data_IF_491423803650
#
_entry.id   IF_491423803650
#
_cell.length_a   1.000
_cell.length_b   1.000
_cell.length_c   1.000
_cell.angle_alpha   90.00
_cell.angle_beta   90.00
_cell.angle_gamma   90.00
#
_symmetry.space_group_name_H-M   'P 1'
#
loop_
_entity.id
_entity.type
_entity.pdbx_description
1 polymer ?
#
# COMPACT_ATOMS: atom_id res chain seq x y z
N UNK A 1 -9.75 -17.03 39.18
CA UNK A 1 -9.19 -15.85 38.47
C UNK A 1 -9.50 -16.19 37.11
N UNK A 2 -9.75 -15.64 36.27
CA UNK A 2 -9.35 -15.23 34.78
C UNK A 2 -8.18 -14.31 34.48
N UNK A 3 -7.31 -14.57 34.06
CA UNK A 3 -6.09 -14.06 34.26
C UNK A 3 -6.36 -12.72 32.96
N UNK A 4 -5.81 -11.39 33.10
CA UNK A 4 -6.03 -9.77 32.34
C UNK A 4 -5.41 -10.15 30.97
N UNK A 5 -6.69 -9.78 30.16
CA UNK A 5 -6.20 -9.83 28.74
C UNK A 5 -6.00 -8.28 28.20
N UNK A 6 -5.30 -7.84 28.90
CA UNK A 6 -4.83 -6.31 28.22
C UNK A 6 -3.37 -6.48 27.33
N UNK A 7 -4.01 -7.49 25.96
CA UNK A 7 -3.05 -6.89 24.62
C UNK A 7 -3.23 -5.93 24.43
N UNK A 8 -2.08 -4.86 24.86
CA UNK A 8 -1.78 -3.80 23.97
C UNK A 8 -1.55 -3.99 22.85
N UNK A 9 -2.66 -3.69 21.67
CA UNK A 9 -2.84 -3.48 19.86
C UNK A 9 -1.07 -3.26 19.42
N UNK A 10 -0.28 -2.81 19.99
CA UNK A 10 0.83 -1.78 19.79
C UNK A 10 1.56 -2.90 20.42
N UNK A 11 1.63 -3.41 20.71
CA UNK A 11 2.69 -4.68 21.72
C UNK A 11 3.05 -5.20 20.68
N UNK A 12 1.76 -6.27 19.88
CA UNK A 12 2.13 -7.10 19.34
C UNK A 12 2.47 -6.64 17.73
N UNK A 13 2.59 -5.26 17.62
CA UNK A 13 3.50 -4.64 16.24
C UNK A 13 5.57 -4.64 16.64
N UNK A 14 5.52 -4.48 17.90
CA UNK A 14 6.49 -4.50 18.58
C UNK A 14 7.64 -5.96 17.90
N UNK A 15 7.15 -7.07 18.18
CA UNK A 15 7.63 -8.35 17.81
C UNK A 15 7.70 -8.88 16.26
N UNK A 16 7.78 -7.88 15.62
CA UNK A 16 7.77 -8.80 13.71
C UNK A 16 8.56 -8.37 13.55
N UNK A 17 9.68 -9.27 13.17
CA UNK A 17 11.45 -9.46 13.08
C UNK A 17 11.49 -9.05 11.65
N UNK A 18 12.28 -8.35 11.31
CA UNK A 18 12.79 -8.13 10.29
C UNK A 18 12.44 -8.75 9.06
N UNK A 19 12.87 -10.40 9.56
CA UNK A 19 12.49 -11.57 8.78
C UNK A 19 11.12 -11.76 8.10
N UNK A 20 10.49 -11.58 9.05
CA UNK A 20 8.81 -12.03 8.76
C UNK A 20 8.40 -10.70 7.94
N UNK A 21 8.87 -9.45 8.09
CA UNK A 21 8.11 -8.53 7.65
C UNK A 21 9.20 -8.96 6.01
N UNK A 22 10.17 -9.47 5.55
CA UNK A 22 11.13 -9.94 4.59
C UNK A 22 10.35 -10.74 3.70
N UNK A 23 9.72 -11.73 4.49
CA UNK A 23 9.21 -13.18 4.20
C UNK A 23 7.73 -12.94 3.66
N UNK A 24 7.01 -11.74 4.55
CA UNK A 24 5.30 -11.28 4.09
C UNK A 24 5.87 -10.96 2.51
N UNK A 25 6.62 -9.79 2.99
CA UNK A 25 7.13 -9.20 1.35
C UNK A 25 7.43 -9.79 0.24
N UNK A 26 8.04 -11.18 0.28
CA UNK A 26 8.48 -12.11 -0.55
C UNK A 26 7.14 -13.04 -1.37
N UNK A 27 6.63 -13.39 -0.43
CA UNK A 27 5.32 -13.33 -0.55
C UNK A 27 4.31 -12.87 -1.34
N UNK A 28 3.97 -11.69 -0.91
CA UNK A 28 3.25 -10.94 -1.13
C UNK A 28 3.87 -10.28 -2.88
N UNK A 29 4.83 -10.08 -3.20
CA UNK A 29 5.85 -9.67 -4.24
C UNK A 29 5.88 -10.92 -5.49
N UNK A 30 5.74 -12.17 -4.87
CA UNK A 30 6.34 -12.99 -5.79
C UNK A 30 4.77 -13.31 -6.54
N UNK A 31 3.32 -12.95 -6.02
CA UNK A 31 2.27 -12.84 -6.82
C UNK A 31 2.43 -12.35 -8.11
N UNK A 32 2.20 -12.46 -9.29
CA UNK A 32 1.98 -11.68 -10.56
C UNK A 32 1.07 -10.82 -10.63
N UNK A 33 1.19 -9.68 -10.19
CA UNK A 33 0.30 -9.00 -10.38
C UNK A 33 0.33 -7.99 -11.44
N UNK A 34 -0.49 -8.81 -12.66
CA UNK A 34 -0.92 -7.89 -14.14
C UNK A 34 -1.71 -6.95 -13.68
N UNK A 35 -1.51 -6.22 -13.15
CA UNK A 35 -2.79 -4.94 -12.67
C UNK A 35 -1.86 -3.95 -13.79
N UNK A 36 -3.22 -3.38 -14.90
CA UNK A 36 -2.43 -1.86 -15.35
C UNK A 36 -2.01 -0.76 -14.88
N UNK A 37 -1.28 -0.06 -14.71
CA UNK A 37 -0.90 1.16 -14.12
C UNK A 37 -2.77 1.75 -13.85
N UNK A 38 -2.54 2.01 -12.59
CA UNK A 38 -3.33 3.40 -12.34
C UNK A 38 -3.31 4.63 -12.67
N UNK A 39 -4.30 5.41 -13.59
CA UNK A 39 -3.98 7.08 -13.88
C UNK A 39 -3.52 7.90 -12.89
N UNK A 40 -3.74 7.15 -11.94
CA UNK A 40 -3.50 8.27 -10.44
C UNK A 40 -3.82 7.63 -9.19
N UNK A 41 -3.96 8.65 -7.84
CA UNK A 41 -4.19 7.95 -6.44
C UNK A 41 -4.40 8.99 -5.93
N UNK A 42 -5.51 9.24 -4.65
CA UNK A 42 -4.96 9.74 -4.07
C UNK A 42 -4.00 10.17 -2.66
N UNK A 43 -3.74 11.32 -3.06
CA UNK A 43 -2.38 11.68 -2.25
C UNK A 43 -2.73 12.07 -1.37
N UNK A 44 -2.92 11.52 0.23
CA UNK A 44 -3.25 12.36 1.29
C UNK A 44 -1.86 13.24 2.40
N UNK A 45 -2.30 14.33 2.75
CA UNK A 45 -1.43 15.13 3.05
C UNK A 45 -0.61 14.39 4.57
N UNK A 46 -1.54 13.48 5.03
CA UNK A 46 -0.50 12.81 6.06
C UNK A 46 0.78 11.75 5.94
N UNK A 47 0.18 11.79 4.41
CA UNK A 47 1.62 10.54 3.61
C UNK A 47 2.72 11.86 3.40
N UNK A 48 2.41 12.96 3.12
CA UNK A 48 3.77 14.50 3.25
C UNK A 48 3.90 14.43 4.37
N UNK A 49 3.10 15.05 5.25
CA UNK A 49 3.69 15.12 6.97
C UNK A 49 4.53 14.22 7.19
N UNK A 50 4.16 12.74 6.70
CA UNK A 50 5.19 11.52 7.30
C UNK A 50 5.91 11.41 6.94
N UNK A 51 6.44 11.74 5.25
CA UNK A 51 7.99 11.89 5.02
C UNK A 51 8.60 12.88 5.17
N UNK A 52 8.03 14.33 5.41
CA UNK A 52 8.33 15.03 5.92
C UNK A 52 9.66 14.90 7.18
N UNK A 53 8.57 14.44 7.90
CA UNK A 53 9.73 13.60 9.06
C UNK A 53 10.57 13.28 9.26
N UNK A 54 10.48 12.33 8.19
CA UNK A 54 12.02 11.67 8.00
C UNK A 54 13.45 12.03 7.79
N UNK A 55 14.66 11.96 7.69
CA UNK A 55 15.59 12.38 7.67
C UNK A 55 15.47 12.45 5.65
N UNK A 56 16.14 14.10 5.46
CA UNK A 56 16.27 14.35 4.21
C UNK A 56 16.63 12.87 2.98
N UNK A 57 17.52 12.18 3.48
CA UNK A 57 18.46 11.24 2.69
C UNK A 57 17.27 10.17 2.48
N UNK A 58 16.05 9.86 3.05
CA UNK A 58 15.12 8.83 2.46
C UNK A 58 14.28 9.56 2.18
N UNK A 59 13.97 10.53 2.52
CA UNK A 59 12.37 11.61 1.62
C UNK A 59 12.21 10.84 0.47
N UNK A 60 13.10 10.87 -0.67
CA UNK A 60 13.45 10.54 -2.04
C UNK A 60 13.19 9.22 -2.01
N UNK A 61 13.37 8.27 -1.54
CA UNK A 61 13.14 7.14 -0.95
C UNK A 61 11.55 6.42 -0.60
N UNK A 62 10.96 7.39 -0.03
CA UNK A 62 10.20 6.85 0.81
C UNK A 62 8.92 7.38 -0.30
N UNK A 63 8.98 8.53 -1.02
CA UNK A 63 8.23 8.76 -2.19
C UNK A 63 8.03 8.05 -3.02
N UNK A 64 9.18 7.12 -3.77
CA UNK A 64 9.64 6.04 -4.72
C UNK A 64 8.52 5.05 -4.09
N UNK A 65 9.19 4.28 -3.11
CA UNK A 65 8.41 3.42 -2.39
C UNK A 65 6.58 3.71 -2.71
N UNK A 66 6.23 4.76 -1.85
CA UNK A 66 4.69 5.01 -2.03
C UNK A 66 4.02 4.88 -3.51
N UNK A 67 4.93 5.91 -4.16
CA UNK A 67 4.30 5.85 -5.27
C UNK A 67 4.24 4.84 -6.01
N UNK A 68 5.11 4.41 -6.30
CA UNK A 68 5.22 2.46 -7.18
C UNK A 68 4.46 1.21 -6.95
N UNK A 69 4.02 2.05 -5.68
CA UNK A 69 2.81 0.64 -4.61
C UNK A 69 1.29 1.48 -5.40
N UNK A 70 1.35 2.43 -4.92
CA UNK A 70 0.46 3.41 -4.99
C UNK A 70 -0.48 2.78 -7.00
N UNK A 71 0.66 3.47 -7.64
CA UNK A 71 0.49 3.27 -9.18
C UNK A 71 0.60 1.97 -9.84
N UNK A 72 1.69 0.99 -9.29
CA UNK A 72 1.75 -0.34 -10.12
C UNK A 72 1.67 -1.17 -8.71
N UNK A 73 1.58 -1.23 -7.82
CA UNK A 73 1.39 -2.22 -6.76
C UNK A 73 2.68 -3.30 -6.72
N UNK A 74 3.65 -2.41 -6.94
CA UNK A 74 4.97 -2.83 -6.54
C UNK A 74 4.83 -2.29 -4.81
N UNK A 75 5.46 -4.05 -4.37
CA UNK A 75 5.93 -3.77 -3.08
C UNK A 75 7.11 -2.73 -2.94
N UNK A 76 7.55 -2.32 -1.93
CA UNK A 76 8.87 -1.98 -1.61
C UNK A 76 10.31 -2.81 -1.87
N UNK A 77 11.37 -2.37 -2.29
CA UNK A 77 12.49 -3.38 -2.66
C UNK A 77 12.87 -4.01 -1.30
N UNK A 78 13.87 -5.07 -1.33
CA UNK A 78 14.47 -5.54 -0.40
C UNK A 78 15.25 -4.72 -0.21
N UNK A 79 16.30 -4.47 1.32
CA UNK A 79 16.99 -3.95 2.41
C UNK A 79 16.52 -1.37 1.85
N UNK A 80 14.88 -2.22 1.64
CA UNK A 80 14.63 -0.70 2.49
C UNK A 80 14.65 -0.64 3.59
N UNK A 81 15.03 1.03 3.66
CA UNK A 81 14.82 1.15 5.42
C UNK A 81 13.86 0.85 6.46
N UNK A 82 13.93 0.21 7.28
CA UNK A 82 13.33 0.18 8.27
C UNK A 82 12.45 1.16 8.94
N UNK A 83 12.45 2.38 8.62
CA UNK A 83 11.79 3.76 9.10
C UNK A 83 10.68 3.66 7.68
N UNK A 84 11.20 3.41 7.08
CA UNK A 84 10.32 3.45 5.06
C UNK A 84 8.91 2.31 5.69
N UNK A 85 9.87 1.06 6.00
CA UNK A 85 8.93 -0.29 5.83
C UNK A 85 7.81 0.22 6.79
N UNK A 86 8.27 0.64 8.21
CA UNK A 86 6.97 0.78 9.24
C UNK A 86 5.72 1.78 8.58
N UNK A 87 6.37 3.04 7.72
CA UNK A 87 5.33 4.29 7.13
C UNK A 87 4.76 3.64 6.01
N UNK A 88 5.00 2.28 5.25
CA UNK A 88 4.52 1.82 4.24
C UNK A 88 3.15 1.00 4.69
N UNK A 89 3.68 0.01 6.08
CA UNK A 89 2.36 -0.43 6.06
C UNK A 89 1.11 0.17 6.63
N UNK A 90 1.13 1.71 7.37
CA UNK A 90 0.10 2.29 7.38
C UNK A 90 -0.26 2.80 6.29
N UNK A 91 0.35 3.10 5.35
CA UNK A 91 0.11 3.53 3.56
C UNK A 91 -0.37 2.92 2.79
N UNK A 92 0.11 1.51 3.00
CA UNK A 92 -0.77 0.32 2.18
C UNK A 92 -2.07 0.17 2.46
N UNK A 93 -2.33 0.46 3.31
CA UNK A 93 -3.60 0.00 4.03
C UNK A 93 -4.84 1.75 3.65
N UNK A 94 -4.74 2.54 3.85
CA UNK A 94 -4.80 3.75 2.89
C UNK A 94 -5.34 3.68 1.34
N UNK A 95 -3.91 3.45 0.92
CA UNK A 95 -3.87 3.52 -0.75
C UNK A 95 -4.73 2.08 -1.03
N UNK A 96 -4.60 0.78 -0.62
CA UNK A 96 -5.66 -0.33 -0.81
C UNK A 96 -7.46 0.20 -0.35
N UNK A 97 -7.59 0.77 0.09
CA UNK A 97 -8.76 1.63 0.63
C UNK A 97 -9.26 2.85 -0.17
N UNK A 98 -8.61 3.50 -0.98
CA UNK A 98 -8.76 4.39 -2.23
C UNK A 98 -8.72 3.94 -3.11
N UNK A 99 -7.63 2.93 -3.50
CA UNK A 99 -7.53 2.24 -4.87
C UNK A 99 -9.17 1.12 -4.95
N UNK A 100 -9.95 0.38 -4.36
CA UNK A 100 -10.92 -0.29 -4.38
C UNK A 100 -12.07 0.49 -4.88
N UNK A 101 -12.17 2.04 -4.59
CA UNK A 101 -13.15 2.55 -5.00
C UNK A 101 -12.87 3.26 -6.27
N UNK A 102 -11.28 3.77 -7.04
CA UNK A 102 -11.05 3.94 -8.07
C UNK A 102 -10.93 2.77 -9.04
N UNK A 103 -11.30 1.52 -8.76
CA UNK A 103 -10.76 -0.01 -9.81
C UNK A 103 -12.05 0.37 -10.15
N UNK A 104 -13.35 -0.21 -8.92
CA UNK A 104 -14.69 0.47 -9.07
C UNK A 104 -14.61 0.81 -9.91
N UNK A 105 -14.98 2.36 -9.99
CA UNK A 105 -15.37 3.42 -10.67
C UNK A 105 -15.16 3.21 -11.93
N UNK A 106 -13.66 3.21 -12.61
CA UNK A 106 -13.21 2.61 -13.45
C UNK A 106 -13.93 1.46 -14.49
N UNK A 107 -13.95 0.39 -13.64
CA UNK A 107 -14.87 -0.74 -14.02
C UNK A 107 -16.27 -0.54 -14.63
N UNK A 108 -16.87 0.10 -13.71
CA UNK A 108 -18.23 1.06 -14.01
C UNK A 108 -18.17 1.74 -15.62
N UNK A 109 -17.06 2.14 -15.55
CA UNK A 109 -16.92 3.38 -16.73
C UNK A 109 -17.08 2.95 -17.89
N UNK A 110 -16.29 1.71 -17.83
CA UNK A 110 -16.10 0.19 -19.06
C UNK A 110 -17.05 -0.31 -19.47
N UNK A 111 -17.86 -0.94 -17.93
CA UNK A 111 -18.73 -1.91 -18.43
C UNK A 111 -20.44 -1.17 -19.51
N UNK A 112 -20.10 0.22 -19.19
CA UNK A 112 -21.14 0.76 -19.25
C UNK A 112 -21.11 1.36 -21.37
N UNK A 113 -19.54 1.57 -21.65
CA UNK A 113 -19.55 1.00 -22.72
C UNK A 113 -20.01 0.07 -23.90
N UNK A 114 -20.13 -1.64 -23.23
CA UNK A 114 -20.42 -2.55 -23.82
C UNK A 114 -21.68 -2.28 -24.71
N UNK A 115 -22.60 -2.32 -23.59
CA UNK A 115 -24.12 -2.16 -24.15
C UNK A 115 -24.82 -1.27 -24.89
N UNK A 116 -23.84 -0.36 -25.82
CA UNK A 116 -24.30 0.24 -26.76
C UNK A 116 -24.58 -0.05 -28.14
N UNK A 117 -23.31 -1.24 -28.34
CA UNK A 117 -23.29 -1.76 -29.54
C UNK A 117 -24.26 -3.62 -29.50
N UNK A 118 -25.36 -3.16 -29.61
CA UNK A 118 -25.86 -4.18 -30.41
C UNK A 118 -27.75 -3.85 -30.41
N UNK A 119 -28.06 -2.98 -31.25
CA UNK A 119 -28.73 -2.90 -32.43
C UNK A 119 -29.41 -2.89 -33.68
N UNK A 120 -29.01 -4.36 -34.08
CA UNK A 120 -29.10 -4.25 -35.59
C UNK A 120 -30.88 -4.95 -35.48
#
# INVERSE_FOLDING_TARGET
MKPNQNLDPLAALNNVTEEELSAIQEKEAAKPRKRKPREGFVFLISFYEAIELMPERLQHKAYKVLTRYALYGEMPPKGTPTRIMQSFVGWKRLIDASSKKYDKAIGDRFAGKTDSKIKR
#
